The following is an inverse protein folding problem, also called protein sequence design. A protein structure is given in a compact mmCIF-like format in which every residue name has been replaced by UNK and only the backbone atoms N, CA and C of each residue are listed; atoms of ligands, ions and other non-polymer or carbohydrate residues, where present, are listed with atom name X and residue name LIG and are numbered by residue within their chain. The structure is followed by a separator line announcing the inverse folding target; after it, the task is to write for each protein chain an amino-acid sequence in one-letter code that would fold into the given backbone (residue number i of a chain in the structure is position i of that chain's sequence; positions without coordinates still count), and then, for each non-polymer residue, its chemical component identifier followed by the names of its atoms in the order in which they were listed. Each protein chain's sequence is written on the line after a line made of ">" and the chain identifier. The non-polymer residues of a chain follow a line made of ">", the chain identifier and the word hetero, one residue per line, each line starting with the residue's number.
data_IF_849527384103
#
_entry.id   IF_849527384103
#
_cell.length_a   1.000
_cell.length_b   1.000
_cell.length_c   1.000
_cell.angle_alpha   90.00
_cell.angle_beta   90.00
_cell.angle_gamma   90.00
#
_symmetry.space_group_name_H-M   'P 1'
#
loop_
_entity.id
_entity.type
_entity.pdbx_description
1 polymer ?
#
# COMPACT_ATOMS: atom_id res chain seq x y z
N UNK A 1 28.41 -2.68 5.63
CA UNK A 1 27.84 -2.00 7.01
C UNK A 1 27.39 -3.88 7.14
N UNK A 2 27.82 -4.38 8.63
CA UNK A 2 27.09 -5.69 8.82
C UNK A 2 25.96 -5.19 10.17
N UNK A 3 24.67 -5.63 9.82
CA UNK A 3 23.57 -5.79 10.50
C UNK A 3 23.00 -7.09 11.27
N UNK A 4 22.86 -7.11 12.53
CA UNK A 4 22.01 -8.21 12.48
C UNK A 4 20.62 -8.14 12.44
N UNK A 5 20.09 -9.78 12.42
CA UNK A 5 18.82 -9.74 11.61
C UNK A 5 17.74 -8.56 12.56
N UNK A 6 17.98 -7.97 14.12
CA UNK A 6 16.77 -7.57 14.56
C UNK A 6 17.31 -6.04 14.21
N UNK A 7 18.80 -5.83 14.15
CA UNK A 7 19.12 -4.27 13.48
C UNK A 7 17.97 -4.11 11.97
N UNK A 8 17.99 -5.07 11.58
CA UNK A 8 17.52 -4.67 9.98
C UNK A 8 15.82 -4.89 9.77
N UNK A 9 15.17 -5.29 10.93
CA UNK A 9 14.01 -5.45 11.12
C UNK A 9 13.78 -3.99 12.00
N UNK A 10 14.44 -3.86 12.97
CA UNK A 10 14.17 -2.66 13.67
C UNK A 10 14.36 -1.42 12.43
N UNK A 11 15.50 -0.99 11.70
CA UNK A 11 15.79 -0.38 10.44
C UNK A 11 14.62 -0.57 9.71
N UNK A 12 13.63 -1.28 8.90
CA UNK A 12 12.75 -1.68 7.95
C UNK A 12 11.33 -0.79 8.85
N UNK A 13 11.37 -1.06 10.40
CA UNK A 13 9.80 -0.88 10.87
C UNK A 13 10.02 0.75 11.05
N UNK A 14 11.09 1.20 11.37
CA UNK A 14 11.63 2.65 11.64
C UNK A 14 10.95 3.58 10.30
N UNK A 15 11.88 2.83 9.72
CA UNK A 15 11.52 3.61 7.81
C UNK A 15 10.12 3.86 7.44
N UNK A 16 9.08 3.06 8.40
CA UNK A 16 7.85 2.87 7.80
C UNK A 16 6.82 3.41 8.32
N UNK A 17 7.57 4.29 9.54
CA UNK A 17 6.60 5.48 10.13
C UNK A 17 6.45 4.66 11.63
N UNK A 18 6.99 3.38 12.03
CA UNK A 18 6.74 2.49 13.58
C UNK A 18 7.61 3.47 14.69
N UNK A 19 8.54 4.27 14.20
CA UNK A 19 9.41 5.14 15.06
C UNK A 19 7.73 6.46 15.59
N UNK A 20 8.12 6.30 17.32
CA UNK A 20 7.40 7.63 17.62
C UNK A 20 8.29 9.07 17.43
N UNK A 21 9.49 8.86 16.88
CA UNK A 21 10.48 10.40 16.40
C UNK A 21 9.68 11.01 14.96
N UNK A 22 8.99 10.25 14.10
CA UNK A 22 8.17 10.32 13.19
C UNK A 22 7.08 11.20 13.48
N UNK A 23 6.71 10.93 14.83
CA UNK A 23 5.46 11.32 14.70
C UNK A 23 5.31 12.93 15.68
N UNK A 24 6.43 13.31 16.01
CA UNK A 24 6.52 14.42 16.77
C UNK A 24 6.86 15.66 15.47
N UNK A 25 7.41 15.46 14.38
CA UNK A 25 7.66 16.43 13.70
C UNK A 25 6.58 16.76 12.26
N UNK A 26 4.75 16.32 12.70
CA UNK A 26 4.09 16.00 11.38
C UNK A 26 3.33 17.76 11.83
N UNK A 27 3.13 18.05 10.70
CA UNK A 27 2.11 19.17 10.81
C UNK A 27 0.49 19.00 10.53
N UNK A 28 0.37 18.00 10.00
CA UNK A 28 -1.17 17.37 9.80
C UNK A 28 -0.82 15.58 10.29
N UNK A 29 -2.03 15.69 10.86
CA UNK A 29 -2.10 14.13 11.28
C UNK A 29 -1.81 12.65 11.06
N UNK A 30 -1.73 12.64 9.81
CA UNK A 30 -1.44 11.74 8.49
C UNK A 30 -0.06 11.90 7.78
N UNK A 31 0.45 13.02 7.91
CA UNK A 31 1.78 13.72 7.33
C UNK A 31 2.92 12.95 7.24
N UNK A 32 3.40 12.31 8.77
CA UNK A 32 4.22 11.12 9.17
C UNK A 32 4.41 9.86 8.56
N UNK A 33 3.15 9.10 8.35
CA UNK A 33 2.90 7.98 8.05
C UNK A 33 2.83 8.05 6.26
N UNK A 34 2.06 9.42 5.43
CA UNK A 34 2.53 9.39 4.31
C UNK A 34 3.71 9.43 3.71
N UNK A 35 4.72 10.11 4.48
CA UNK A 35 6.06 10.54 4.52
C UNK A 35 6.78 9.09 4.32
N UNK A 36 6.56 8.22 5.72
CA UNK A 36 7.37 7.10 5.45
C UNK A 36 6.93 5.89 4.51
N UNK A 37 5.67 5.72 3.78
CA UNK A 37 5.02 5.01 2.60
C UNK A 37 5.29 5.68 1.86
N UNK A 38 4.90 6.83 1.30
CA UNK A 38 5.07 7.46 -0.29
C UNK A 38 4.31 6.99 -0.80
N UNK A 39 4.06 5.59 -0.90
CA UNK A 39 2.83 4.73 -2.08
C UNK A 39 1.68 4.15 -0.82
N UNK A 40 0.48 4.42 -1.18
CA UNK A 40 -0.35 3.57 -0.68
C UNK A 40 -1.11 2.93 -1.65
N UNK A 41 -1.34 1.62 -1.55
CA UNK A 41 -2.12 0.73 -2.77
C UNK A 41 -3.47 0.88 -2.44
N UNK A 42 -4.44 1.24 -3.41
CA UNK A 42 -5.54 0.66 -3.54
C UNK A 42 -5.92 -0.60 -4.08
N UNK A 43 -6.90 -0.99 -3.35
CA UNK A 43 -7.57 -2.17 -3.65
C UNK A 43 -9.17 -1.88 -3.41
N UNK A 44 -10.29 -3.37 -4.20
CA UNK A 44 -11.38 -2.86 -4.30
C UNK A 44 -11.92 -3.32 -3.39
N UNK A 45 -11.06 -4.48 -2.77
CA UNK A 45 -11.45 -5.70 -1.40
C UNK A 45 -11.93 -4.38 0.27
N UNK A 46 -13.48 -4.86 0.43
CA UNK A 46 -14.04 -4.50 1.69
C UNK A 46 -14.71 -4.57 2.16
N UNK A 47 -14.25 -5.93 3.30
CA UNK A 47 -14.58 -7.24 3.68
C UNK A 47 -14.73 -6.15 5.10
N UNK A 48 -13.23 -6.08 5.22
CA UNK A 48 -13.20 -5.17 6.73
C UNK A 48 -13.08 -4.07 6.80
N UNK A 49 -12.24 -3.27 6.05
CA UNK A 49 -11.39 -1.86 5.50
C UNK A 49 -10.81 -1.81 4.33
N UNK A 50 -11.00 -0.71 3.18
CA UNK A 50 -10.16 -1.00 2.15
C UNK A 50 -8.76 -0.80 2.08
N UNK A 51 -7.67 -1.10 1.44
CA UNK A 51 -6.32 -1.19 1.70
C UNK A 51 -5.64 -0.12 1.85
N UNK A 52 -6.03 1.10 1.43
CA UNK A 52 -5.31 2.49 1.99
C UNK A 52 -5.59 2.92 3.22
N UNK A 53 -6.63 2.67 4.18
CA UNK A 53 -7.12 2.99 5.31
C UNK A 53 -6.21 2.32 6.38
N UNK A 54 -6.02 1.03 5.99
CA UNK A 54 -4.91 0.49 7.22
C UNK A 54 -3.94 1.01 7.67
N UNK A 55 -3.22 1.07 6.61
CA UNK A 55 -1.54 1.39 6.71
C UNK A 55 -1.42 2.79 7.76
N UNK A 56 -2.55 3.55 7.67
CA UNK A 56 -3.02 4.93 8.38
C UNK A 56 -3.00 4.25 9.69
N UNK A 57 -3.73 3.31 10.06
CA UNK A 57 -4.65 2.48 11.30
C UNK A 57 -3.93 1.39 12.04
N UNK A 58 -2.79 1.41 11.17
CA UNK A 58 -1.72 0.46 11.53
C UNK A 58 -0.53 1.38 12.40
N UNK A 59 -0.50 2.44 12.02
CA UNK A 59 0.63 3.58 12.78
C UNK A 59 0.07 4.58 13.56
N UNK A 60 -0.86 4.93 13.71
CA UNK A 60 -1.31 5.55 14.13
C UNK A 60 -2.89 5.38 15.56
N UNK A 61 -3.30 4.46 14.96
CA UNK A 61 -5.03 3.77 15.69
C UNK A 61 -5.88 4.14 15.36
N UNK A 62 -7.08 4.44 15.78
CA UNK A 62 -8.19 4.76 15.00
C UNK A 62 -8.33 6.44 14.81
N UNK A 63 -8.67 6.61 13.73
CA UNK A 63 -8.97 8.30 12.91
C UNK A 63 -10.46 8.37 11.97
N UNK A 64 -10.64 9.63 11.95
CA UNK A 64 -11.51 10.24 11.27
C UNK A 64 -11.28 9.79 9.48
N UNK A 65 -12.12 8.39 8.94
CA UNK A 65 -11.33 8.28 7.56
C UNK A 65 -11.86 9.44 6.50
N UNK A 66 -13.04 10.68 7.02
CA UNK A 66 -13.48 11.30 6.15
C UNK A 66 -12.31 12.92 5.68
N UNK A 67 -11.78 12.79 7.01
CA UNK A 67 -10.78 13.48 7.25
C UNK A 67 -9.18 13.32 6.33
N UNK A 68 -8.96 11.98 6.21
CA UNK A 68 -7.93 11.12 5.47
C UNK A 68 -8.34 10.91 3.94
N UNK A 69 -9.51 10.92 3.77
CA UNK A 69 -10.07 11.08 1.94
C UNK A 69 -9.79 12.46 1.58
N UNK A 70 -10.82 13.47 2.27
CA UNK A 70 -10.10 15.09 2.02
C UNK A 70 -8.75 15.47 2.09
N UNK A 71 -8.01 14.65 2.69
CA UNK A 71 -6.28 14.78 2.69
C UNK A 71 -6.05 14.32 1.31
N UNK A 72 -6.09 12.74 0.98
CA UNK A 72 -5.85 12.42 -0.24
C UNK A 72 -6.05 12.68 -1.51
N UNK A 73 -7.97 12.86 -1.63
CA UNK A 73 -8.34 13.10 -2.76
C UNK A 73 -8.34 14.88 -2.69
N UNK A 74 -8.50 15.87 -2.23
CA UNK A 74 -8.80 17.16 -2.08
C UNK A 74 -7.67 17.69 -1.29
N UNK A 75 -6.88 17.76 -1.36
CA UNK A 75 -5.82 18.85 -1.09
C UNK A 75 -5.05 18.86 -2.26
N UNK A 76 -5.07 17.98 -3.07
CA UNK A 76 -3.99 18.41 -4.36
C UNK A 76 -2.26 17.72 -4.09
N UNK A 77 -1.98 17.10 -3.32
CA UNK A 77 -1.05 16.64 -2.87
C UNK A 77 -0.50 15.30 -2.99
N UNK A 78 -1.60 14.40 -3.94
CA UNK A 78 -1.75 13.14 -4.27
C UNK A 78 -2.29 13.18 -5.39
N UNK A 79 -1.75 12.32 -6.00
CA UNK A 79 -2.42 11.21 -7.07
C UNK A 79 -2.76 9.96 -7.10
N UNK A 80 -3.67 9.28 -8.04
CA UNK A 80 -3.30 8.00 -8.22
C UNK A 80 -2.54 7.65 -9.59
N UNK A 81 -1.63 6.67 -9.38
CA UNK A 81 -1.14 5.97 -10.70
C UNK A 81 -0.83 4.53 -10.54
N UNK A 82 -0.34 3.88 -11.87
CA UNK A 82 0.34 2.72 -11.35
C UNK A 82 2.22 2.57 -11.01
N UNK A 83 1.76 2.67 -9.72
CA UNK A 83 3.27 2.70 -8.65
C UNK A 83 3.60 1.12 -7.92
N UNK A 84 3.14 0.85 -7.59
CA UNK A 84 3.10 -0.64 -6.32
C UNK A 84 1.70 -0.91 -7.02
N UNK A 85 1.19 -1.74 -8.18
CA UNK A 85 -0.04 -1.73 -8.94
C UNK A 85 -0.80 -0.61 -8.87
N UNK A 86 -2.28 0.21 -8.82
CA UNK A 86 -2.97 0.99 -8.45
C UNK A 86 -2.79 1.42 -7.02
N UNK A 87 -2.03 2.72 -7.03
CA UNK A 87 -1.98 3.72 -5.90
C UNK A 87 -1.98 4.80 -5.89
N UNK A 88 -2.21 5.14 -4.66
CA UNK A 88 -2.13 6.78 -4.44
C UNK A 88 -0.34 7.30 -4.15
N UNK A 89 0.16 8.32 -5.05
CA UNK A 89 1.79 8.87 -4.31
C UNK A 89 1.41 10.52 -4.79
N UNK A 90 2.67 11.15 -4.36
CA UNK A 90 2.87 12.61 -4.01
C UNK A 90 2.42 12.32 -5.77
N UNK A 91 1.92 14.09 -5.50
CA UNK A 91 1.95 14.58 -7.17
C UNK A 91 3.22 14.85 -7.70
N UNK A 92 3.82 15.76 -6.87
CA UNK A 92 5.47 15.73 -7.07
C UNK A 92 6.47 14.77 -8.05
N UNK A 93 5.53 13.44 -7.30
CA UNK A 93 6.42 12.14 -8.13
C UNK A 93 6.15 11.94 -9.22
N UNK A 94 5.08 12.08 -9.84
CA UNK A 94 4.65 11.59 -10.95
C UNK A 94 5.32 11.78 -11.79
N UNK A 95 5.97 12.59 -12.53
CA UNK A 95 6.90 12.80 -13.40
C UNK A 95 8.00 12.09 -13.18
N UNK A 96 8.43 10.98 -12.20
CA UNK A 96 9.48 9.83 -11.97
C UNK A 96 8.90 8.54 -12.55
N UNK A 97 7.50 8.74 -13.17
CA UNK A 97 6.28 7.48 -13.78
C UNK A 97 6.25 8.00 -15.17
N UNK A 98 7.01 8.55 -15.98
CA UNK A 98 6.70 8.83 -17.26
C UNK A 98 7.38 8.33 -18.45
N UNK A 99 8.44 7.66 -17.60
CA UNK A 99 8.81 6.35 -18.48
C UNK A 99 7.65 5.50 -18.39
N UNK A 100 7.12 5.03 -17.40
CA UNK A 100 6.03 4.14 -17.46
C UNK A 100 5.12 4.54 -18.60
N UNK A 101 4.27 5.85 -18.12
CA UNK A 101 3.47 6.17 -19.17
C UNK A 101 3.95 6.20 -21.10
N UNK A 102 5.29 6.20 -21.11
CA UNK A 102 5.87 5.75 -22.11
C UNK A 102 5.90 4.59 -22.70
N UNK A 103 5.64 3.43 -21.90
CA UNK A 103 5.76 2.28 -22.01
C UNK A 103 4.08 1.75 -22.47
N UNK A 104 3.21 2.43 -21.66
CA UNK A 104 1.75 2.31 -22.35
C UNK A 104 1.59 2.63 -23.37
N UNK A 105 1.67 3.78 -24.40
CA UNK A 105 1.74 4.59 -25.55
C UNK A 105 2.37 3.68 -26.00
N UNK A 106 3.51 3.47 -26.53
CA UNK A 106 4.23 1.90 -27.60
C UNK A 106 3.45 0.93 -27.44
N UNK A 107 2.71 0.19 -26.01
CA UNK A 107 2.11 -1.04 -26.14
C UNK A 107 1.05 -1.05 -26.88
N UNK A 108 0.11 0.28 -26.73
CA UNK A 108 -0.94 0.37 -27.24
C UNK A 108 -0.97 0.62 -28.90
N UNK A 109 0.24 1.43 -28.96
CA UNK A 109 0.31 1.68 -30.41
C UNK A 109 0.69 0.28 -31.23
N UNK A 110 1.54 -0.86 -30.63
CA UNK A 110 2.27 -2.35 -31.32
C UNK A 110 0.95 -3.02 -31.47
N UNK A 111 -0.11 -2.76 -30.22
CA UNK A 111 -1.20 -3.65 -30.49
C UNK A 111 -2.66 -2.67 -31.36
N UNK A 112 -2.08 -1.63 -31.81
CA UNK A 112 -2.97 -1.02 -32.80
C UNK A 112 -4.47 -0.76 -32.09
N UNK A 113 -4.36 -0.62 -30.71
CA UNK A 113 -5.34 -0.08 -29.67
C UNK A 113 -5.49 1.32 -30.10
N UNK A 114 -4.57 2.59 -29.98
CA UNK A 114 -5.14 3.39 -30.08
C UNK A 114 -5.74 4.00 -31.30
N UNK A 115 -5.49 3.26 -32.60
CA UNK A 115 -6.26 3.44 -33.87
C UNK A 115 -7.69 2.71 -33.86
N UNK A 116 -7.97 1.79 -33.06
CA UNK A 116 -9.07 0.90 -32.73
C UNK A 116 -10.27 2.18 -31.93
N UNK A 117 -8.97 2.81 -30.72
CA UNK A 117 -9.97 3.37 -30.12
C UNK A 117 -10.17 5.26 -30.42
N UNK A 118 -9.72 5.67 -31.56
CA UNK A 118 -9.56 6.43 -31.49
C UNK A 118 -10.95 8.23 -31.64
N UNK A 119 -11.85 7.38 -32.03
CA UNK A 119 -12.92 7.93 -31.81
C UNK A 119 -13.78 7.91 -30.48
N UNK A 120 -13.64 6.92 -29.72
CA UNK A 120 -13.27 6.54 -28.22
C UNK A 120 -12.53 7.85 -27.17
N UNK A 121 -11.43 7.77 -27.74
CA UNK A 121 -10.47 9.01 -27.12
C UNK A 121 -10.80 10.19 -27.36
N UNK A 122 -11.08 10.59 -28.58
CA UNK A 122 -11.42 11.83 -28.97
C UNK A 122 -12.65 12.13 -28.36
N UNK A 123 -13.41 11.25 -28.17
CA UNK A 123 -14.72 11.65 -26.97
C UNK A 123 -14.73 12.20 -26.01
N UNK A 124 -13.53 11.04 -24.95
CA UNK A 124 -13.61 11.21 -23.79
C UNK A 124 -12.68 12.58 -23.33
N UNK A 125 -11.81 12.45 -24.23
CA UNK A 125 -11.30 14.13 -24.34
C UNK A 125 -12.14 15.28 -24.06
N UNK A 126 -12.92 15.30 -25.60
CA UNK A 126 -13.76 16.82 -25.79
C UNK A 126 -14.97 16.40 -24.34
N UNK A 127 -15.10 15.38 -23.70
CA UNK A 127 -16.48 15.38 -22.38
C UNK A 127 -15.41 15.87 -21.29
N UNK A 128 -14.48 15.01 -20.96
CA UNK A 128 -13.87 15.42 -19.77
C UNK A 128 -13.17 17.31 -19.81
N UNK A 129 -12.99 17.67 -20.89
CA UNK A 129 -12.57 18.86 -21.03
C UNK A 129 -14.04 19.96 -20.98
N UNK A 130 -14.90 19.83 -21.16
CA UNK A 130 -16.11 20.84 -21.21
C UNK A 130 -17.06 20.84 -19.85
N UNK A 131 -16.88 18.88 -19.72
CA UNK A 131 -17.52 18.76 -18.18
C UNK A 131 -16.88 18.72 -16.99
N UNK A 132 -15.66 18.66 -16.96
CA UNK A 132 -14.76 18.60 -16.13
C UNK A 132 -14.40 17.03 -15.24
N UNK A 133 -14.82 16.44 -14.27
CA UNK A 133 -14.24 15.20 -13.40
C UNK A 133 -15.65 14.25 -13.74
N UNK A 134 -15.78 13.47 -14.32
CA UNK A 134 -16.74 12.47 -15.05
C UNK A 134 -16.31 10.81 -14.38
N UNK A 135 -17.39 10.08 -14.09
CA UNK A 135 -16.97 8.50 -13.85
C UNK A 135 -16.75 7.79 -15.20
N UNK A 136 -16.53 6.92 -14.90
CA UNK A 136 -16.58 5.86 -16.55
C UNK A 136 -17.70 5.95 -17.16
N UNK A 137 -18.96 5.78 -16.16
CA UNK A 137 -20.34 5.62 -16.29
C UNK A 137 -20.77 6.91 -16.80
N UNK A 138 -20.62 7.85 -16.51
CA UNK A 138 -20.99 8.87 -17.18
C UNK A 138 -20.36 9.61 -18.64
N UNK A 139 -19.34 8.80 -18.63
CA UNK A 139 -18.65 8.93 -20.18
C UNK A 139 -19.55 8.01 -20.82
N UNK A 140 -20.27 6.40 -20.47
CA UNK A 140 -20.70 6.14 -21.72
C UNK A 140 -21.52 6.99 -22.45
N UNK A 141 -21.51 6.77 -23.72
CA UNK A 141 -22.74 7.07 -25.14
C UNK A 141 -23.63 6.24 -24.76
N UNK A 142 -23.98 5.23 -24.31
CA UNK A 142 -25.28 4.22 -24.76
C UNK A 142 -24.74 3.39 -23.05
N UNK A 143 -26.56 3.69 -22.66
CA UNK A 143 -26.78 2.49 -21.43
C UNK A 143 -26.54 1.09 -21.86
N UNK A 144 -25.42 0.25 -21.13
CA UNK A 144 -25.62 -1.00 -20.97
C UNK A 144 -26.40 -1.78 -21.69
N UNK A 145 -26.78 -1.92 -22.70
CA UNK A 145 -27.93 -3.02 -23.50
C UNK A 145 -27.40 -4.31 -23.40
N UNK A 146 -28.36 -5.34 -22.51
CA UNK A 146 -27.85 -6.27 -22.14
C UNK A 146 -26.45 -7.35 -22.88
N UNK A 147 -26.26 -8.17 -22.00
CA UNK A 147 -25.88 -9.50 -22.88
C UNK A 147 -24.15 -9.41 -23.20
N UNK A 148 -23.50 -8.39 -22.74
CA UNK A 148 -21.90 -8.59 -22.45
C UNK A 148 -21.64 -9.49 -21.12
N UNK A 149 -20.59 -10.28 -21.23
CA UNK A 149 -19.94 -10.80 -19.68
C UNK A 149 -19.42 -10.07 -18.97
N UNK A 150 -19.53 -10.31 -17.73
CA UNK A 150 -19.11 -9.35 -16.82
C UNK A 150 -17.65 -8.57 -16.46
N UNK A 151 -17.34 -9.16 -17.83
CA UNK A 151 -15.37 -8.83 -17.93
C UNK A 151 -15.24 -8.22 -19.49
N UNK A 152 -16.65 -8.02 -20.24
CA UNK A 152 -16.41 -7.28 -20.80
C UNK A 152 -16.14 -5.30 -21.01
N UNK A 153 -15.38 -5.08 -20.67
CA UNK A 153 -15.37 -3.38 -21.17
C UNK A 153 -15.76 -2.74 -21.98
N UNK A 154 -16.72 -1.46 -21.95
CA UNK A 154 -17.01 -1.20 -23.26
C UNK A 154 -15.76 -0.01 -24.15
N UNK A 155 -16.21 -0.07 -24.97
CA UNK A 155 -14.93 0.88 -25.90
C UNK A 155 -14.69 2.47 -25.25
N UNK A 156 -15.57 2.63 -24.57
CA UNK A 156 -15.45 4.08 -23.86
C UNK A 156 -14.82 4.22 -22.62
N UNK A 157 -14.82 2.92 -21.46
CA UNK A 157 -14.03 2.42 -20.65
C UNK A 157 -12.69 1.80 -21.22
N UNK A 158 -12.52 1.56 -22.07
CA UNK A 158 -11.07 1.25 -22.68
C UNK A 158 -10.11 2.17 -22.68
N UNK A 159 -11.05 3.35 -23.70
CA UNK A 159 -10.59 4.61 -23.84
C UNK A 159 -9.88 5.40 -22.29
N UNK A 160 -10.85 5.25 -21.61
CA UNK A 160 -10.49 5.94 -20.29
C UNK A 160 -9.30 5.62 -19.67
N UNK A 161 -9.30 4.08 -19.66
CA UNK A 161 -7.94 2.79 -18.98
C UNK A 161 -6.49 4.01 -19.98
N UNK A 162 -7.13 3.26 -20.99
CA UNK A 162 -5.44 3.92 -21.97
C UNK A 162 -5.26 5.03 -21.48
N UNK A 163 -6.30 6.71 -21.60
CA UNK A 163 -5.72 7.83 -21.11
C UNK A 163 -5.38 7.78 -19.81
N UNK A 164 -5.53 6.99 -18.91
CA UNK A 164 -5.31 7.29 -17.45
C UNK A 164 -3.98 6.03 -17.54
N UNK A 165 -4.04 5.14 -18.61
CA UNK A 165 -2.15 4.34 -18.64
C UNK A 165 -1.18 5.81 -19.16
N UNK A 166 -1.82 6.33 -19.96
CA UNK A 166 -0.72 7.17 -20.66
C UNK A 166 -0.53 8.28 -20.27
N UNK A 167 -1.47 8.84 -19.09
CA UNK A 167 -0.86 9.75 -18.21
C UNK A 167 -1.24 11.32 -18.75
N UNK A 168 -2.77 10.82 -19.91
CA UNK A 168 -3.55 12.14 -20.30
C UNK A 168 -4.59 12.63 -19.23
N UNK A 169 -4.76 11.49 -18.83
CA UNK A 169 -6.02 11.54 -17.68
C UNK A 169 -6.00 11.02 -16.22
N UNK A 170 -6.41 11.40 -15.42
CA UNK A 170 -6.11 11.27 -13.96
C UNK A 170 -7.42 10.84 -13.20
N UNK A 171 -6.93 10.41 -11.68
CA UNK A 171 -8.43 9.95 -10.99
C UNK A 171 -8.35 11.43 -10.22
N UNK A 172 -9.64 12.41 -10.18
CA UNK A 172 -9.38 13.54 -9.77
C UNK A 172 -9.93 13.14 -7.69
N UNK A 173 -10.83 12.38 -8.28
CA UNK A 173 -11.22 11.78 -6.76
C UNK A 173 -11.81 10.53 -6.94
N UNK A 174 -12.22 10.00 -5.75
CA UNK A 174 -13.39 8.60 -5.75
C UNK A 174 -14.64 8.80 -4.87
N UNK A 175 -15.85 8.84 -5.53
CA UNK A 175 -16.97 8.49 -5.45
C UNK A 175 -17.68 7.32 -5.38
N UNK A 176 -17.72 6.32 -3.34
CA UNK A 176 -18.14 5.06 -3.38
C UNK A 176 -17.72 4.47 -4.34
N UNK A 177 -15.32 4.92 -4.13
CA UNK A 177 -14.65 3.94 -4.40
C UNK A 177 -14.23 3.84 -5.85
N UNK A 178 -15.59 4.70 -6.76
CA UNK A 178 -15.29 5.20 -8.35
C UNK A 178 -14.46 5.71 -8.47
N UNK A 179 -13.39 6.13 -9.28
CA UNK A 179 -12.65 7.28 -9.78
C UNK A 179 -13.67 8.05 -10.54
N UNK A 180 -13.60 9.64 -10.35
CA UNK A 180 -13.78 10.26 -11.49
C UNK A 180 -12.37 10.96 -12.22
N UNK A 181 -12.38 10.91 -13.76
CA UNK A 181 -11.49 11.47 -14.55
C UNK A 181 -11.50 12.72 -14.80
N UNK A 182 -10.42 12.87 -14.66
CA UNK A 182 -10.25 14.29 -14.99
C UNK A 182 -9.01 14.67 -16.31
N UNK A 183 -8.88 15.47 -17.25
CA UNK A 183 -7.82 15.69 -18.06
C UNK A 183 -6.26 16.27 -17.21
N UNK A 184 -5.62 15.14 -17.11
CA UNK A 184 -4.13 16.05 -16.40
C UNK A 184 -3.90 17.54 -16.12
N UNK A 185 -4.00 17.95 -17.31
CA UNK A 185 -3.42 19.34 -17.97
C UNK A 185 -4.52 20.51 -17.16
N UNK A 186 -5.54 19.99 -17.13
CA UNK A 186 -6.51 20.94 -16.30
C UNK A 186 -6.84 20.54 -14.94
N UNK A 187 -6.16 19.54 -14.21
CA UNK A 187 -6.33 18.96 -12.67
C UNK A 187 -5.15 19.29 -12.12
N UNK A 188 -4.13 19.01 -12.63
CA UNK A 188 -2.60 18.44 -12.02
C UNK A 188 -1.78 19.68 -12.06
N UNK A 189 -1.22 20.49 -11.43
CA UNK A 189 0.07 21.57 -11.21
C UNK A 189 1.08 21.55 -12.18
N UNK A 190 1.02 22.37 -13.37
CA UNK A 190 2.40 22.41 -14.19
C UNK A 190 3.64 21.56 -14.09
N UNK A 191 4.10 21.46 -13.05
CA UNK A 191 5.39 20.66 -12.14
C UNK A 191 5.38 19.32 -12.09
N UNK A 192 3.72 18.89 -12.32
CA UNK A 192 3.56 17.28 -11.88
C UNK A 192 3.09 16.93 -13.44
N UNK A 193 2.84 17.49 -14.97
CA UNK A 193 2.60 17.78 -16.05
C UNK A 193 4.32 16.51 -16.48
N UNK A 194 5.11 17.12 -16.38
CA UNK A 194 6.74 16.68 -16.86
C UNK A 194 6.92 15.19 -17.01
N UNK A 195 7.52 15.02 -17.65
CA UNK A 195 8.63 13.63 -17.73
C UNK A 195 10.11 13.93 -16.91
N UNK A 196 10.81 13.11 -16.14
CA UNK A 196 11.81 12.81 -15.92
C UNK A 196 12.33 11.84 -17.11
N UNK A 197 13.60 11.81 -17.41
CA UNK A 197 14.34 10.98 -17.73
C UNK A 197 14.29 9.65 -17.24
N UNK A 198 14.14 8.18 -17.97
CA UNK A 198 13.91 7.42 -17.75
C UNK A 198 15.02 6.62 -16.52
N UNK A 199 16.24 7.05 -17.01
CA UNK A 199 17.10 6.83 -16.36
C UNK A 199 17.13 7.35 -14.72
N UNK A 200 17.47 8.63 -14.53
CA UNK A 200 16.88 9.80 -13.66
C UNK A 200 15.89 9.16 -12.93
N UNK A 201 14.58 9.15 -13.19
CA UNK A 201 13.42 8.55 -12.31
C UNK A 201 13.92 7.25 -11.80
N UNK A 202 14.41 6.46 -12.80
CA UNK A 202 14.54 5.18 -11.80
C UNK A 202 15.90 5.27 -10.53
N UNK A 203 16.69 5.45 -10.78
CA UNK A 203 17.72 6.41 -9.43
C UNK A 203 17.07 7.06 -8.21
N UNK A 204 15.81 7.89 -8.64
CA UNK A 204 15.25 8.81 -7.81
C UNK A 204 14.41 7.55 -6.94
N UNK A 205 13.64 6.75 -7.95
CA UNK A 205 12.95 5.73 -7.45
C UNK A 205 13.43 4.81 -6.56
N UNK A 206 14.64 4.49 -6.80
CA UNK A 206 15.58 3.52 -5.98
C UNK A 206 15.86 3.85 -4.86
N UNK A 207 16.24 5.22 -4.42
CA UNK A 207 16.99 6.48 -3.39
C UNK A 207 15.54 6.16 -2.53
N UNK A 208 14.33 6.84 -3.09
CA UNK A 208 13.23 6.72 -2.27
C UNK A 208 12.78 5.29 -1.64
N UNK A 209 13.00 4.10 -2.53
CA UNK A 209 12.52 2.54 -2.23
C UNK A 209 13.79 2.64 -0.74
N UNK A 210 14.86 2.76 -0.81
CA UNK A 210 15.67 2.36 0.41
C UNK A 210 15.54 3.58 1.43
N UNK A 211 15.02 4.14 1.55
CA UNK A 211 14.73 5.26 2.45
C UNK A 211 13.62 4.85 3.00
N UNK A 212 12.22 4.23 2.79
CA UNK A 212 11.07 3.47 2.48
C UNK A 212 11.49 2.21 3.38
N UNK A 213 12.23 1.41 3.07
CA UNK A 213 12.58 -0.20 3.22
C UNK A 213 13.66 -0.27 4.18
N UNK A 214 14.41 0.58 4.73
CA UNK A 214 15.36 1.29 6.04
C UNK A 214 16.89 -0.13 5.43
N UNK A 215 16.23 -1.20 5.04
CA UNK A 215 17.47 -1.95 4.01
C UNK A 215 16.78 -3.35 3.51
N UNK A 216 17.39 -3.10 2.24
CA UNK A 216 17.02 -3.96 1.28
C UNK A 216 17.74 -4.88 0.43
N UNK A 217 17.49 -5.66 -0.54
CA UNK A 217 18.13 -6.38 -1.37
C UNK A 217 17.91 -5.67 -2.74
N UNK A 218 18.61 -5.90 -4.24
CA UNK A 218 18.13 -5.12 -5.20
C UNK A 218 16.49 -6.12 -5.64
N UNK A 219 16.26 -6.98 -5.13
CA UNK A 219 15.10 -7.07 -5.74
C UNK A 219 13.69 -5.82 -4.98
N UNK A 220 14.23 -6.13 -3.62
CA UNK A 220 13.45 -5.71 -2.32
C UNK A 220 13.03 -3.51 -2.80
N UNK A 221 14.37 -3.62 -3.37
CA UNK A 221 14.40 -1.98 -3.60
C UNK A 221 13.45 -1.76 -5.08
N UNK A 222 13.90 -2.85 -5.99
CA UNK A 222 12.91 -2.29 -7.60
C UNK A 222 11.46 -2.67 -7.18
N UNK A 223 11.18 -3.85 -6.21
CA UNK A 223 10.11 -4.15 -6.11
C UNK A 223 8.98 -2.83 -5.50
N UNK A 224 9.63 -2.28 -4.78
CA UNK A 224 9.27 -0.87 -4.33
C UNK A 224 8.03 0.03 -5.07
N UNK A 225 8.84 0.16 -6.74
CA UNK A 225 8.12 0.77 -7.71
C UNK A 225 7.82 -0.05 -9.14
N UNK A 226 7.91 -1.49 -8.67
CA UNK A 226 7.92 -2.29 -9.29
C UNK A 226 8.94 -1.68 -10.98
N UNK A 227 10.18 -1.70 -10.89
CA UNK A 227 10.93 -1.42 -11.39
C UNK A 227 11.47 -2.88 -11.77
N UNK A 228 11.78 -2.99 -13.34
CA UNK A 228 12.53 -3.89 -13.94
C UNK A 228 13.75 -4.07 -13.57
N UNK A 229 14.13 -5.51 -13.18
CA UNK A 229 15.74 -5.74 -12.78
C UNK A 229 16.85 -4.95 -12.83
N UNK A 230 16.99 -4.65 -14.57
CA UNK A 230 18.48 -4.12 -15.38
C UNK A 230 18.07 -2.87 -14.79
N UNK A 231 16.93 -2.04 -15.16
CA UNK A 231 17.13 -0.28 -14.78
C UNK A 231 17.31 -0.14 -12.98
N UNK A 232 16.34 -0.92 -12.44
CA UNK A 232 17.17 -0.89 -10.87
C UNK A 232 18.29 -1.30 -10.41
N UNK A 233 18.99 -2.52 -11.11
CA UNK A 233 20.60 -2.62 -10.96
C UNK A 233 21.63 -1.16 -11.35
N UNK A 234 21.34 -0.97 -12.48
CA UNK A 234 21.90 0.44 -12.83
C UNK A 234 21.85 1.55 -11.78
N UNK A 235 20.63 1.89 -11.65
CA UNK A 235 20.35 2.89 -10.62
C UNK A 235 20.45 2.54 -9.10
N UNK A 236 20.63 1.30 -8.46
CA UNK A 236 21.40 1.03 -7.27
C UNK A 236 23.18 1.11 -7.36
N UNK A 237 23.75 0.66 -8.66
CA UNK A 237 25.16 1.15 -9.03
C UNK A 237 25.80 2.31 -8.61
N UNK A 238 24.35 3.08 -9.48
CA UNK A 238 25.29 4.48 -9.63
C UNK A 238 24.86 5.38 -8.00
N UNK A 239 23.62 4.99 -7.24
CA UNK A 239 23.68 5.63 -5.70
C UNK A 239 24.90 4.66 -5.04
N UNK A 240 25.34 3.72 -5.30
CA UNK A 240 26.49 2.86 -4.30
C UNK A 240 27.64 3.91 -5.07
N UNK A 241 28.02 3.99 -5.82
CA UNK A 241 29.29 4.84 -6.26
C UNK A 241 28.75 6.20 -6.09
N UNK A 242 28.23 7.26 -5.61
CA UNK A 242 27.71 8.14 -4.87
C UNK A 242 27.64 8.20 -3.50
N UNK A 243 27.95 7.05 -3.11
CA UNK A 243 27.62 6.44 -1.55
C UNK A 243 26.58 7.35 -0.78
N UNK A 244 25.57 7.34 -1.52
CA UNK A 244 24.25 7.53 -1.03
C UNK A 244 23.55 6.07 -0.69
N UNK A 245 23.88 4.72 -1.49
CA UNK A 245 23.58 3.73 -1.02
C UNK A 245 24.63 3.03 -0.10
N UNK A 246 24.83 2.60 0.77
CA UNK A 246 25.71 1.60 1.72
C UNK A 246 25.84 -0.01 1.35
N UNK A 247 26.29 -0.63 1.00
CA UNK A 247 26.44 -2.06 1.06
C UNK A 247 26.54 -2.58 2.61
N UNK A 248 25.17 -3.46 2.58
CA UNK A 248 24.81 -4.11 4.00
C UNK A 248 25.17 -5.16 3.62
N UNK A 249 25.49 -6.35 4.99
CA UNK A 249 25.46 -7.57 5.21
C UNK A 249 24.05 -7.63 6.29
N UNK A 250 23.58 -8.82 6.23
CA UNK A 250 22.39 -9.09 7.17
C UNK A 250 22.89 -10.24 7.38
N UNK A 251 22.60 -10.59 9.32
CA UNK A 251 22.91 -11.54 9.50
C UNK A 251 21.55 -12.97 9.33
N UNK A 252 22.24 -13.86 8.54
CA UNK A 252 21.02 -14.97 8.48
C UNK A 252 20.44 -14.57 6.67
N UNK A 253 20.79 -13.58 5.93
CA UNK A 253 20.32 -13.37 5.18
C UNK A 253 21.16 -14.34 4.04
N UNK A 254 20.79 -14.79 3.04
CA UNK A 254 21.41 -15.60 2.21
C UNK A 254 20.82 -15.76 0.96
N UNK A 255 21.00 -16.44 -0.17
CA UNK A 255 21.34 -16.26 -1.65
C UNK A 255 20.17 -17.88 -1.67
N UNK A 256 19.98 -18.52 -2.83
CA UNK A 256 19.78 -19.97 -3.15
C UNK A 256 20.89 -20.34 -3.15
N UNK A 257 21.99 -19.90 -3.32
CA UNK A 257 22.95 -20.71 -3.69
C UNK A 257 23.95 -20.47 -1.74
N UNK A 258 23.82 -20.45 -0.82
CA UNK A 258 24.07 -20.22 0.40
C UNK A 258 24.74 -18.96 0.56
N UNK A 259 24.94 -17.99 -0.20
CA UNK A 259 25.97 -16.83 0.01
C UNK A 259 25.59 -16.07 0.43
N UNK A 260 26.34 -15.26 1.43
CA UNK A 260 25.37 -13.83 1.69
C UNK A 260 25.30 -12.79 1.09
N UNK A 261 23.55 -12.75 1.59
CA UNK A 261 22.72 -11.92 0.52
C UNK A 261 23.14 -10.50 0.41
N UNK A 262 23.55 -9.79 -0.85
CA UNK A 262 23.94 -8.37 -0.88
C UNK A 262 22.06 -7.25 -0.51
N UNK A 263 22.92 -6.47 0.54
CA UNK A 263 21.71 -5.34 1.03
C UNK A 263 22.08 -3.96 0.74
N UNK A 264 21.37 -3.27 0.36
CA UNK A 264 22.06 -1.56 0.90
C UNK A 264 21.37 -1.21 2.20
N UNK A 265 21.77 -0.07 2.64
CA UNK A 265 20.87 0.53 3.34
C UNK A 265 21.17 2.64 3.36
N UNK A 266 20.28 2.96 3.17
CA UNK A 266 20.22 4.37 2.95
C UNK A 266 21.23 5.36 3.60
N UNK A 267 22.12 5.91 3.30
CA UNK A 267 23.13 6.78 4.33
C UNK A 267 22.55 7.22 5.58
N UNK A 268 21.35 8.20 4.66
CA UNK A 268 20.52 9.07 5.65
C UNK A 268 19.71 7.58 7.00
N UNK A 269 19.16 6.47 7.02
CA UNK A 269 18.81 5.69 7.47
C UNK A 269 18.85 5.86 8.66
N UNK A 270 17.81 5.35 9.70
CA UNK A 270 17.39 6.08 10.95
C UNK A 270 17.27 4.23 11.56
N UNK A 271 18.27 3.42 12.34
CA UNK A 271 18.44 2.22 12.97
C UNK A 271 18.34 2.44 14.38
N UNK A 272 17.19 2.67 14.85
CA UNK A 272 16.86 2.99 16.28
C UNK A 272 17.46 1.27 17.35
N UNK A 273 17.94 1.66 18.76
CA UNK A 273 18.08 1.05 19.48
C UNK A 273 17.22 -0.01 19.96
N UNK A 274 16.00 0.59 20.44
CA UNK A 274 14.60 -0.09 20.60
C UNK A 274 13.31 -0.01 19.79
N UNK A 275 12.73 -0.60 19.30
CA UNK A 275 11.50 -0.15 18.51
C UNK A 275 10.65 -2.03 18.66
N UNK A 276 9.41 -2.01 19.14
CA UNK A 276 8.91 -2.86 19.25
C UNK A 276 7.03 -2.68 19.34
N UNK A 277 6.44 -2.49 18.08
CA UNK A 277 5.60 -2.27 17.73
C UNK A 277 4.56 -3.42 17.67
N UNK A 278 3.14 -2.60 17.85
CA UNK A 278 2.06 -3.85 17.33
C UNK A 278 0.96 -3.17 16.36
N UNK A 279 0.77 -4.26 15.68
CA UNK A 279 -0.60 -3.77 15.05
C UNK A 279 -1.31 -4.81 13.74
N UNK A 280 -1.75 -4.48 13.26
CA UNK A 280 -3.13 -5.04 12.17
C UNK A 280 -2.26 -4.70 11.47
N UNK A 281 -1.84 -5.35 10.01
CA UNK A 281 -1.54 -4.52 8.72
C UNK A 281 -1.87 -5.15 7.76
N UNK A 282 -2.37 -4.39 6.70
CA UNK A 282 -3.59 -4.80 5.69
C UNK A 282 -2.01 -5.86 4.32
N UNK A 283 -2.90 -6.80 4.02
CA UNK A 283 -1.81 -7.94 2.92
C UNK A 283 -1.17 -6.90 1.95
N UNK A 284 -1.46 -5.41 1.97
CA UNK A 284 -0.89 -4.55 0.52
C UNK A 284 0.13 -3.54 1.56
N UNK A 285 0.09 -3.70 3.00
CA UNK A 285 1.43 -3.04 3.63
C UNK A 285 2.55 -2.97 2.61
N UNK A 286 3.44 -2.55 2.89
CA UNK A 286 4.67 -2.00 2.15
C UNK A 286 6.05 -3.26 3.01
N UNK A 287 5.47 -3.45 4.59
CA UNK A 287 6.28 -4.17 5.24
C UNK A 287 6.14 -6.05 4.72
N UNK A 288 5.01 -6.44 4.00
CA UNK A 288 4.18 -7.91 3.89
C UNK A 288 4.09 -7.62 2.45
N UNK A 289 4.05 -6.75 1.81
CA UNK A 289 3.25 -6.94 0.51
C UNK A 289 4.38 -8.01 -0.56
N UNK A 290 5.60 -7.62 -0.09
CA UNK A 290 6.77 -8.46 -1.20
C UNK A 290 7.09 -9.46 -0.23
N UNK A 291 6.50 -10.93 -1.10
CA UNK A 291 6.53 -11.88 0.09
C UNK A 291 7.87 -12.62 0.77
N UNK A 292 8.70 -12.42 -0.80
CA UNK A 292 10.06 -12.83 -0.12
C UNK A 292 11.06 -11.91 1.28
N UNK A 293 10.79 -10.61 1.10
CA UNK A 293 10.99 -9.85 1.49
C UNK A 293 11.08 -9.75 3.48
N UNK A 294 9.38 -10.12 3.35
CA UNK A 294 8.44 -10.56 4.51
C UNK A 294 9.07 -11.75 5.00
N UNK A 295 9.20 -13.24 4.38
CA UNK A 295 9.90 -13.85 5.06
C UNK A 295 11.06 -13.69 5.51
N UNK A 296 11.85 -12.91 5.00
CA UNK A 296 13.77 -12.83 4.99
C UNK A 296 13.67 -11.90 5.86
N UNK A 297 13.06 -11.03 6.39
CA UNK A 297 13.05 -10.16 7.23
C UNK A 297 12.18 -10.51 8.77
N UNK A 298 11.42 -11.29 8.79
CA UNK A 298 10.03 -11.41 9.88
C UNK A 298 10.15 -13.61 10.24
N UNK A 299 10.67 -13.96 9.14
CA UNK A 299 10.40 -15.45 8.68
C UNK A 299 9.18 -15.88 8.81
N UNK A 300 8.03 -14.92 8.19
CA UNK A 300 6.84 -15.11 7.80
C UNK A 300 6.59 -15.10 6.56
N UNK A 301 5.78 -16.52 6.53
CA UNK A 301 5.31 -17.20 5.19
C UNK A 301 3.68 -16.84 5.16
N UNK A 302 3.77 -15.92 4.19
CA UNK A 302 2.62 -15.19 4.05
C UNK A 302 1.83 -15.18 2.83
N UNK A 303 0.69 -15.40 2.57
CA UNK A 303 -0.01 -15.70 0.82
C UNK A 303 -1.35 -14.78 1.44
N UNK A 304 -2.08 -13.88 0.72
CA UNK A 304 -3.10 -13.70 0.72
C UNK A 304 -4.28 -14.48 -0.04
N UNK A 305 -5.36 -15.03 0.22
CA UNK A 305 -6.70 -16.20 -0.32
C UNK A 305 -7.72 -15.83 -0.61
N UNK A 306 -7.73 -14.38 -1.29
CA UNK A 306 -8.80 -14.04 -1.43
C UNK A 306 -9.25 -14.62 -2.95
N UNK A 307 -7.99 -15.07 -3.92
CA UNK A 307 -8.67 -15.72 -5.52
C UNK A 307 -8.46 -17.27 -4.95
N UNK A 308 -8.12 -18.22 -3.83
CA UNK A 308 -8.05 -19.19 -3.75
C UNK A 308 -9.83 -19.51 -3.20
N UNK A 309 -10.14 -20.79 -3.61
CA UNK A 309 -11.49 -21.75 -3.37
C UNK A 309 -11.71 -21.59 -1.99
N UNK A 310 -12.80 -21.85 -1.48
CA UNK A 310 -13.14 -21.32 0.12
C UNK A 310 -12.41 -22.41 0.75
N UNK A 311 -12.80 -24.22 -0.04
CA UNK A 311 -12.59 -25.47 0.76
C UNK A 311 -10.68 -25.21 0.61
N UNK A 312 -10.10 -24.94 0.10
CA UNK A 312 -8.78 -24.45 -0.59
C UNK A 312 -8.23 -23.61 0.53
N UNK A 313 -8.38 -22.73 1.54
CA UNK A 313 -8.00 -21.80 2.10
C UNK A 313 -7.44 -22.41 3.55
N UNK A 314 -6.22 -22.34 3.72
CA UNK A 314 -5.45 -22.56 4.90
C UNK A 314 -6.12 -22.09 5.69
N UNK A 315 -5.96 -20.10 5.90
CA UNK A 315 -6.20 -19.36 6.83
C UNK A 315 -6.80 -18.41 6.99
N UNK A 316 -7.80 -18.43 5.90
CA UNK A 316 -8.88 -17.29 5.79
C UNK A 316 -9.16 -16.57 4.66
N UNK A 317 -9.94 -15.43 4.49
CA UNK A 317 -10.06 -15.37 3.24
C UNK A 317 -9.64 -13.94 2.86
N UNK A 318 -9.31 -12.76 4.07
CA UNK A 318 -8.72 -11.66 4.26
C UNK A 318 -7.89 -11.43 5.80
N UNK A 319 -6.85 -12.20 5.37
CA UNK A 319 -6.46 -12.44 6.83
C UNK A 319 -5.43 -10.95 6.75
N UNK A 320 -5.30 -10.40 8.01
CA UNK A 320 -4.35 -9.29 8.11
C UNK A 320 -2.91 -9.91 9.30
N UNK A 321 -2.27 -9.69 8.66
CA UNK A 321 -0.84 -10.25 9.57
C UNK A 321 -1.04 -9.09 10.71
N UNK A 322 -0.44 -10.14 12.10
CA UNK A 322 -0.62 -9.54 13.57
C UNK A 322 0.71 -9.29 13.83
N UNK A 323 1.52 -8.02 13.86
CA UNK A 323 2.38 -7.78 14.68
C UNK A 323 2.45 -7.80 16.09
N UNK A 324 3.28 -8.04 16.83
CA UNK A 324 3.64 -7.98 18.41
C UNK A 324 4.68 -7.91 18.86
N UNK A 325 5.20 -6.69 19.30
CA UNK A 325 6.73 -6.43 19.39
C UNK A 325 7.45 -6.49 18.37
N UNK A 326 7.20 -5.65 17.16
CA UNK A 326 7.94 -5.91 15.97
C UNK A 326 8.29 -7.02 15.46
N UNK A 327 7.03 -8.09 15.68
CA UNK A 327 7.84 -9.42 14.91
C UNK A 327 6.07 -9.82 13.88
N UNK A 328 6.22 -10.69 13.10
CA UNK A 328 4.77 -11.35 13.21
C UNK A 328 4.67 -12.41 13.98
N UNK A 329 3.77 -12.43 14.41
CA UNK A 329 3.03 -12.69 15.67
C UNK A 329 2.03 -13.95 15.07
N UNK A 330 1.30 -13.34 13.92
CA UNK A 330 -0.27 -14.08 13.88
C UNK A 330 -0.73 -13.63 12.67
N UNK A 331 -1.47 -14.52 12.23
CA UNK A 331 -2.53 -13.73 11.18
C UNK A 331 -3.97 -13.82 11.48
N UNK A 332 -4.72 -12.95 11.23
CA UNK A 332 -6.39 -13.12 11.67
C UNK A 332 -7.36 -12.31 10.67
N UNK A 333 -7.93 -13.47 10.13
CA UNK A 333 -9.38 -13.25 8.78
C UNK A 333 -10.50 -12.45 9.42
N UNK A 334 -10.31 -10.69 9.18
CA UNK A 334 -11.53 -10.08 9.62
C UNK A 334 -12.81 -9.85 8.54
N UNK A 335 -13.98 -9.73 9.03
CA UNK A 335 -15.07 -9.35 8.58
C UNK A 335 -15.51 -8.16 8.86
N UNK A 336 -16.01 -6.90 9.02
CA UNK A 336 -16.93 -6.08 9.17
C UNK A 336 -18.47 -6.57 8.86
N UNK A 337 -19.13 -6.68 10.33
CA UNK A 337 -20.82 -7.28 9.79
C UNK A 337 -21.19 -5.79 10.38
N UNK A 338 -21.31 -4.70 9.14
CA UNK A 338 -22.39 -3.31 9.44
C UNK A 338 -23.47 -3.49 9.84
N UNK A 339 -23.93 -4.24 9.21
CA UNK A 339 -25.89 -4.59 9.69
C UNK A 339 -25.96 -5.00 11.17
N UNK A 340 -24.90 -5.82 11.32
CA UNK A 340 -25.17 -6.30 12.93
C UNK A 340 -24.35 -5.65 13.93
N UNK A 341 -23.63 -4.64 14.07
CA UNK A 341 -22.69 -3.74 14.37
C UNK A 341 -21.90 -4.57 14.57
N UNK A 342 -21.61 -5.20 14.34
CA UNK A 342 -20.07 -6.41 14.81
C UNK A 342 -18.61 -6.68 14.00
N UNK A 343 -17.91 -6.70 14.40
CA UNK A 343 -16.30 -7.16 14.43
C UNK A 343 -16.12 -8.62 13.80
N UNK A 344 -16.39 -9.75 13.13
CA UNK A 344 -15.96 -10.72 12.90
C UNK A 344 -14.70 -11.36 12.80
N UNK A 345 -14.48 -12.18 13.38
CA UNK A 345 -12.66 -12.54 13.52
C UNK A 345 -13.25 -14.13 13.14
N UNK A 346 -13.22 -14.44 11.92
CA UNK A 346 -13.72 -15.60 11.49
C UNK A 346 -12.47 -16.81 11.39
N UNK A 347 -11.53 -16.31 11.66
CA UNK A 347 -10.16 -17.10 11.84
C UNK A 347 -8.90 -16.51 12.34
N UNK A 348 -8.23 -17.00 13.55
CA UNK A 348 -7.16 -16.74 14.39
C UNK A 348 -6.24 -17.04 14.17
N UNK A 349 -5.18 -16.65 14.16
CA UNK A 349 -4.01 -17.77 13.68
C UNK A 349 -2.77 -17.42 14.32
N UNK A 350 -2.14 -18.40 15.31
CA UNK A 350 -0.56 -17.45 16.11
C UNK A 350 0.37 -18.20 15.69
N UNK A 351 1.77 -17.45 15.50
CA UNK A 351 3.08 -18.36 15.04
C UNK A 351 3.75 -18.61 16.10
N UNK A 352 4.08 -20.06 15.51
CA UNK A 352 4.89 -20.77 16.32
C UNK A 352 6.15 -20.10 17.43
N UNK A 353 6.45 -18.74 16.88
CA UNK A 353 7.29 -18.06 17.70
C UNK A 353 6.63 -16.81 18.51
N UNK A 354 5.60 -17.12 18.42
CA UNK A 354 4.95 -15.97 18.78
C UNK A 354 4.82 -15.63 20.49
N UNK A 355 5.23 -14.31 20.79
CA UNK A 355 5.09 -13.76 22.33
C UNK A 355 3.97 -14.28 22.96
N UNK A 356 4.39 -14.53 24.34
CA UNK A 356 3.16 -15.05 25.12
C UNK A 356 1.85 -14.45 25.27
N UNK A 357 1.81 -13.07 24.98
CA UNK A 357 1.19 -12.24 25.82
C UNK A 357 0.65 -11.56 24.28
N UNK A 358 0.60 -12.26 22.82
CA UNK A 358 -0.31 -12.36 21.75
C UNK A 358 -1.61 -12.38 21.77
N UNK A 359 -2.09 -13.27 22.44
CA UNK A 359 -3.75 -12.94 22.77
C UNK A 359 -4.08 -11.41 23.56
N UNK A 360 -3.80 -11.11 24.12
CA UNK A 360 -3.87 -9.67 24.93
C UNK A 360 -3.78 -8.83 24.32
N UNK A 361 -2.83 -8.78 23.21
CA UNK A 361 -2.48 -7.73 22.38
C UNK A 361 -3.43 -7.48 21.06
N UNK A 362 -3.55 -8.92 20.33
CA UNK A 362 -4.60 -9.49 19.64
C UNK A 362 -6.24 -8.86 19.53
N UNK A 363 -6.54 -8.90 21.23
CA UNK A 363 -7.64 -8.38 22.02
C UNK A 363 -7.97 -7.09 21.87
N UNK A 364 -6.66 -6.46 22.28
CA UNK A 364 -6.85 -4.99 22.37
C UNK A 364 -6.57 -4.23 21.07
N UNK A 365 -6.06 -4.63 19.53
CA UNK A 365 -6.20 -4.21 18.72
C UNK A 365 -7.30 -4.62 17.88
N UNK A 366 -8.33 -5.70 18.05
CA UNK A 366 -9.09 -6.00 17.43
C UNK A 366 -10.72 -4.86 18.31
N UNK A 367 -10.36 -4.38 19.54
CA UNK A 367 -11.06 -3.79 19.85
C UNK A 367 -10.83 -2.17 19.07
N UNK A 368 -9.62 -1.73 19.00
CA UNK A 368 -9.46 -0.78 18.50
C UNK A 368 -9.89 -0.70 16.84
N UNK A 369 -9.74 -1.82 16.37
CA UNK A 369 -10.48 -2.02 14.85
C UNK A 369 -11.95 -1.87 14.99
N UNK A 370 -12.59 -2.78 15.54
CA UNK A 370 -14.23 -2.52 15.80
C UNK A 370 -14.70 -0.62 16.41
N UNK A 371 -13.82 -0.36 17.27
CA UNK A 371 -14.24 1.09 17.45
C UNK A 371 -13.98 2.41 16.57
N UNK A 372 -12.72 1.68 15.89
CA UNK A 372 -12.43 2.30 14.38
C UNK A 372 -14.05 2.36 13.35
N UNK A 373 -14.27 1.38 13.25
CA UNK A 373 -15.34 1.31 12.38
C UNK A 373 -16.74 1.38 13.06
N UNK A 374 -17.40 1.84 14.23
CA UNK A 374 -18.11 1.99 14.46
C UNK A 374 -19.20 0.85 15.20
N UNK A 375 -18.13 -0.20 15.14
CA UNK A 375 -18.67 -1.41 15.67
C UNK A 375 -18.78 -1.72 17.36
N UNK A 376 -20.20 -2.00 17.74
CA UNK A 376 -20.27 -2.20 19.71
C UNK A 376 -19.90 -3.52 19.68
N UNK A 377 -19.23 -4.31 18.79
CA UNK A 377 -18.90 -5.90 19.69
C UNK A 377 -17.92 -6.28 18.65
N UNK A 378 -16.99 -7.52 19.19
CA UNK A 378 -16.21 -8.09 18.28
C UNK A 378 -16.58 -9.73 18.88
N UNK A 379 -16.97 -10.63 17.68
CA UNK A 379 -17.72 -11.89 17.54
C UNK A 379 -16.20 -12.81 16.93
N UNK A 380 -15.85 -13.84 17.71
CA UNK A 380 -14.86 -14.97 17.22
C UNK A 380 -15.41 -16.01 16.77
N UNK A 381 -15.35 -16.33 15.76
CA UNK A 381 -15.67 -18.05 15.45
C UNK A 381 -14.85 -19.13 16.01
N UNK A 382 -13.99 -18.98 17.02
CA UNK A 382 -12.90 -20.06 17.81
C UNK A 382 -12.33 -20.50 16.49
N UNK A 383 -12.11 -20.39 15.37
CA UNK A 383 -11.05 -21.19 14.12
C UNK A 383 -10.10 -20.63 14.13
N UNK A 384 -8.95 -21.36 14.36
CA UNK A 384 -7.59 -21.16 14.62
C UNK A 384 -7.36 -21.82 15.64
N UNK A 385 -6.11 -21.11 16.25
CA UNK A 385 -4.56 -21.86 17.09
C UNK A 385 -4.37 -20.34 18.38
N UNK A 386 -4.90 -19.32 17.67
CA UNK A 386 -5.13 -17.75 18.63
C UNK A 386 -6.14 -17.70 19.58
N UNK A 387 -6.08 -17.98 20.46
CA UNK A 387 -7.21 -18.24 21.86
C UNK A 387 -7.43 -16.47 21.96
N UNK A 388 -8.85 -16.49 21.74
CA UNK A 388 -9.75 -15.55 21.88
C UNK A 388 -11.20 -15.39 22.40
N UNK A 389 -11.46 -15.03 23.72
CA UNK A 389 -12.33 -14.99 23.74
C UNK A 389 -14.05 -14.70 23.01
N UNK A 390 -15.24 -15.74 22.61
CA UNK A 390 -15.86 -15.64 21.69
C UNK A 390 -16.24 -14.53 21.42
N UNK A 391 -16.67 -14.15 22.34
CA UNK A 391 -17.47 -12.15 22.32
C UNK A 391 -16.85 -11.22 23.54
N UNK A 392 -16.80 -10.04 22.99
CA UNK A 392 -16.66 -8.98 23.68
C UNK A 392 -16.57 -7.50 23.26
N UNK A 393 -17.10 -6.77 24.48
CA UNK A 393 -17.10 -5.48 23.72
C UNK A 393 -15.82 -4.68 23.56
N UNK A 394 -15.84 -3.77 22.47
CA UNK A 394 -14.79 -3.06 22.44
C UNK A 394 -14.56 -1.99 23.59
N UNK A 395 -14.09 -1.97 24.91
CA UNK A 395 -13.54 -1.24 25.71
C UNK A 395 -12.68 -0.02 25.02
N UNK A 396 -13.68 1.08 25.07
CA UNK A 396 -13.18 2.31 24.60
C UNK A 396 -11.63 2.77 25.75
N UNK A 397 -10.69 2.36 25.71
CA UNK A 397 -9.47 2.63 26.55
C UNK A 397 -9.59 3.84 26.68
N UNK A 398 -9.67 4.60 27.58
CA UNK A 398 -9.45 5.83 27.84
C UNK A 398 -8.05 6.03 28.45
N UNK A 399 -7.56 6.52 27.24
CA UNK A 399 -6.44 6.80 26.55
C UNK A 399 -6.36 8.21 26.65
N UNK A 400 -7.31 8.98 27.15
CA UNK A 400 -6.64 10.47 27.71
C UNK A 400 -5.06 10.37 28.44
N UNK A 401 -4.54 9.63 28.04
CA UNK A 401 -3.17 10.14 28.64
C UNK A 401 -2.77 11.86 28.13
N UNK A 402 -3.27 12.28 29.66
CA UNK A 402 -2.69 13.92 30.07
C UNK A 402 -1.48 14.23 29.56
N UNK A 403 -1.53 15.63 28.64
CA UNK A 403 -0.66 16.51 28.45
C UNK A 403 -1.03 17.69 29.55
N UNK A 404 -0.81 17.33 30.30
CA UNK A 404 -0.55 17.86 31.00
C UNK A 404 0.98 17.95 31.43
N UNK A 405 0.91 19.71 31.04
CA UNK A 405 2.28 20.69 31.31
C UNK A 405 3.25 20.48 30.96
#
# INVERSE_FOLDING_TARGET
>A
MELSANQARRAALAAQGFSASQRTKVRRPFDGALDALHVLQLDSVNVFARSHYLPMFSRHGGYDRERLDAHLWRSGEFTEYWAHEAALIPVADRPLFGWRMEQFRQRAELQGLTEGLAAEITYVRQRLAAEGPMSSGDLEREPRGGRGTWWDWSQTKRAVEHLFGTGEVVSAERVGFQRRYALAEQFLPEHALGTAPAHEAHVRLVEKAALRLGVGTAPDLADYHRLKRGPAQAAIDQLEQEGVLIPAAVEGWKTKAGQPERAWVHRDAHIPSRLAPDALLTPFDPLVWFRPRAERLFHFHYRIEIYTPKEKRQYGYYCLPLMVGGRMAGRIDLKADRAGAALLVQAAWQEPSAPKHTPDVAQRLLSQAAAWHGLTEVRSAGVGNLPLPARWDPQFGDHQDAVED
#
